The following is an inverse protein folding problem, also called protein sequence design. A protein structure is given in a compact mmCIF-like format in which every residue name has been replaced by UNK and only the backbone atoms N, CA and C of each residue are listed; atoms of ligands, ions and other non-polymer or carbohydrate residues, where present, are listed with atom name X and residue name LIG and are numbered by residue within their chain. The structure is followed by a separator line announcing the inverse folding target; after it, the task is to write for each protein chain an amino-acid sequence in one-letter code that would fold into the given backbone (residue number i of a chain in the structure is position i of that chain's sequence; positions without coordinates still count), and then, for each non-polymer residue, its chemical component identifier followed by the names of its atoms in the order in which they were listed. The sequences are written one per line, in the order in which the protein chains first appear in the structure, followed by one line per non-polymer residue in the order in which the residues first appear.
data_IF_504148037777
#
_entry.id   IF_504148037777
#
_cell.length_a   1.000
_cell.length_b   1.000
_cell.length_c   1.000
_cell.angle_alpha   90.00
_cell.angle_beta   90.00
_cell.angle_gamma   90.00
#
_symmetry.space_group_name_H-M   'P 1'
#
loop_
_entity.id
_entity.type
_entity.pdbx_description
1 polymer ?
#
# COMPACT_ATOMS: atom_id res chain seq x y z
N UNK A 1 -7.88 -14.52 -21.98
CA UNK A 1 -9.13 -14.00 -21.84
C UNK A 1 -9.26 -12.77 -22.79
N UNK A 2 -10.32 -12.56 -23.94
CA UNK A 2 -10.42 -11.77 -24.57
C UNK A 2 -11.14 -10.35 -23.77
N UNK A 3 -10.37 -9.13 -23.89
CA UNK A 3 -10.78 -8.39 -23.27
C UNK A 3 -11.37 -7.00 -23.98
N UNK A 4 -12.37 -6.12 -23.80
CA UNK A 4 -12.52 -4.76 -24.81
C UNK A 4 -12.82 -3.66 -23.92
N UNK A 5 -11.58 -2.52 -24.25
CA UNK A 5 -11.80 -1.29 -23.66
C UNK A 5 -12.05 -0.57 -24.52
N UNK A 6 -13.08 0.67 -25.05
CA UNK A 6 -13.01 1.54 -25.73
C UNK A 6 -13.28 1.48 -27.10
N UNK A 7 -14.26 0.25 -27.08
CA UNK A 7 -14.26 -0.33 -28.78
C UNK A 7 -13.13 -1.42 -28.97
N UNK A 8 -12.14 -1.13 -28.53
CA UNK A 8 -10.85 -2.14 -29.01
C UNK A 8 -10.85 -3.35 -28.32
N UNK A 9 -10.43 -4.31 -29.02
CA UNK A 9 -10.03 -5.76 -28.60
C UNK A 9 -8.56 -6.02 -28.42
N UNK A 10 -8.28 -6.52 -26.94
CA UNK A 10 -6.87 -6.81 -26.73
C UNK A 10 -7.08 -7.94 -25.79
N UNK A 11 -5.62 -9.14 -26.33
CA UNK A 11 -6.15 -10.80 -25.74
C UNK A 11 -5.38 -10.14 -24.23
N UNK A 12 -5.98 -10.35 -23.76
CA UNK A 12 -5.28 -10.50 -22.06
C UNK A 12 -4.79 -11.97 -22.08
N UNK A 13 -3.25 -11.79 -22.22
CA UNK A 13 -2.31 -12.27 -21.12
C UNK A 13 -1.90 -12.54 -20.37
N UNK A 14 -2.78 -13.50 -18.98
CA UNK A 14 -2.54 -13.10 -17.83
C UNK A 14 -1.06 -13.84 -17.75
N UNK A 15 -0.26 -12.59 -17.28
CA UNK A 15 0.76 -12.59 -16.82
C UNK A 15 1.05 -14.05 -15.31
N UNK A 16 1.23 -15.23 -15.99
CA UNK A 16 0.93 -16.16 -14.97
C UNK A 16 1.70 -15.97 -13.84
N UNK A 17 1.02 -15.65 -12.30
CA UNK A 17 2.04 -15.28 -11.16
C UNK A 17 2.49 -16.76 -10.92
N UNK A 18 3.03 -17.92 -11.48
CA UNK A 18 3.39 -19.05 -10.86
C UNK A 18 4.58 -19.93 -12.04
N UNK A 19 4.93 -19.05 -13.20
CA UNK A 19 6.14 -19.58 -13.97
C UNK A 19 7.34 -18.49 -13.75
N UNK A 20 7.34 -18.03 -12.55
CA UNK A 20 9.14 -17.69 -12.30
C UNK A 20 9.53 -17.73 -10.84
N UNK A 21 9.10 -18.99 -10.18
CA UNK A 21 10.24 -19.19 -9.20
C UNK A 21 11.34 -20.21 -9.09
N UNK A 22 11.48 -20.79 -10.22
CA UNK A 22 12.82 -21.22 -10.80
C UNK A 22 13.27 -20.27 -11.47
N UNK A 23 14.83 -20.39 -11.22
CA UNK A 23 16.03 -19.40 -11.37
C UNK A 23 15.76 -18.21 -10.94
N UNK A 24 16.81 -18.08 -10.37
CA UNK A 24 17.32 -16.67 -9.80
C UNK A 24 17.92 -15.79 -11.24
N UNK A 25 17.16 -15.62 -12.23
CA UNK A 25 17.30 -14.98 -13.70
C UNK A 25 16.89 -13.63 -13.92
N UNK A 26 16.40 -13.40 -12.56
CA UNK A 26 15.69 -11.58 -12.61
C UNK A 26 16.60 -10.85 -12.10
N UNK A 27 17.97 -11.45 -11.86
CA UNK A 27 19.55 -10.71 -12.17
C UNK A 27 19.97 -10.51 -13.71
N UNK A 28 18.99 -10.63 -14.52
CA UNK A 28 19.20 -9.91 -15.66
C UNK A 28 19.27 -8.59 -15.82
N UNK A 29 20.37 -8.03 -15.69
CA UNK A 29 21.37 -6.53 -16.12
C UNK A 29 20.38 -5.91 -17.23
N UNK A 30 19.27 -5.40 -16.75
CA UNK A 30 18.50 -4.86 -17.68
C UNK A 30 19.07 -3.68 -18.71
N UNK A 31 19.20 -3.67 -19.91
CA UNK A 31 19.83 -2.25 -19.87
C UNK A 31 19.16 -0.84 -19.71
N UNK A 32 19.89 -0.10 -19.26
CA UNK A 32 19.48 1.51 -19.05
C UNK A 32 18.60 1.80 -20.38
N UNK A 33 17.12 2.34 -19.77
CA UNK A 33 16.67 2.77 -20.97
C UNK A 33 15.37 4.03 -20.61
N UNK A 34 15.23 4.69 -21.75
CA UNK A 34 14.80 6.38 -21.94
C UNK A 34 13.24 5.83 -21.94
N UNK A 35 12.97 6.87 -20.84
CA UNK A 35 11.31 6.89 -20.84
C UNK A 35 10.74 8.64 -21.25
N UNK A 36 9.85 8.73 -22.33
CA UNK A 36 9.55 10.29 -22.88
C UNK A 36 8.49 10.59 -22.00
N UNK A 37 7.73 11.53 -21.34
CA UNK A 37 7.07 11.96 -21.29
C UNK A 37 7.07 13.94 -20.86
N UNK A 38 6.33 14.04 -21.47
CA UNK A 38 5.52 15.57 -21.67
C UNK A 38 7.10 16.37 -22.31
N UNK A 39 7.23 15.50 -23.34
CA UNK A 39 8.70 16.77 -24.13
C UNK A 39 10.04 16.46 -23.19
N UNK A 40 9.47 16.08 -21.75
CA UNK A 40 11.29 15.22 -20.90
C UNK A 40 11.54 13.93 -21.20
N UNK A 41 13.02 13.53 -21.17
CA UNK A 41 13.72 12.30 -21.16
C UNK A 41 14.22 12.05 -19.87
N UNK A 42 13.80 10.78 -19.30
CA UNK A 42 14.31 9.95 -17.99
C UNK A 42 14.53 9.09 -18.13
N UNK A 43 15.87 9.14 -17.65
CA UNK A 43 16.79 8.07 -18.04
C UNK A 43 16.63 7.00 -16.75
N UNK A 44 16.15 5.52 -16.95
CA UNK A 44 16.11 4.89 -15.85
C UNK A 44 17.23 3.39 -16.19
N UNK A 45 17.99 3.33 -15.12
CA UNK A 45 18.90 2.08 -15.06
C UNK A 45 18.39 1.30 -13.63
N UNK A 46 17.81 0.22 -14.35
CA UNK A 46 17.27 -0.97 -13.63
C UNK A 46 18.39 -1.50 -12.81
N UNK A 47 20.17 -1.32 -12.87
CA UNK A 47 20.80 -1.99 -12.11
C UNK A 47 21.70 -1.24 -11.11
N UNK A 48 21.52 0.42 -11.34
CA UNK A 48 21.99 1.08 -10.28
C UNK A 48 21.76 1.26 -9.10
N UNK A 49 22.48 1.04 -8.34
CA UNK A 49 22.20 1.01 -6.71
C UNK A 49 21.08 1.61 -6.13
N UNK A 50 20.37 1.23 -5.44
CA UNK A 50 19.25 2.45 -4.82
C UNK A 50 19.94 3.25 -3.98
N UNK A 51 19.68 4.52 -4.81
CA UNK A 51 20.46 5.85 -3.99
C UNK A 51 19.95 6.16 -2.75
N UNK A 52 20.75 6.28 -1.96
CA UNK A 52 20.29 6.18 -0.48
C UNK A 52 19.07 7.17 -0.37
N UNK A 53 18.36 7.52 0.70
CA UNK A 53 17.15 8.45 0.35
C UNK A 53 18.46 9.69 1.11
N UNK A 54 18.10 10.99 -0.28
CA UNK A 54 18.47 12.34 -0.27
C UNK A 54 18.22 13.06 1.12
N UNK A 55 18.57 12.97 2.36
CA UNK A 55 18.18 13.78 3.06
C UNK A 55 17.30 15.18 2.71
N UNK A 56 16.01 15.57 3.22
CA UNK A 56 15.67 16.72 2.55
C UNK A 56 15.98 17.45 3.77
N UNK A 57 16.90 18.75 3.24
CA UNK A 57 16.92 19.87 4.72
C UNK A 57 15.58 20.34 5.55
N UNK A 58 15.72 19.99 6.84
CA UNK A 58 14.50 20.89 7.54
C UNK A 58 14.12 22.22 7.19
N UNK A 59 12.73 22.17 6.85
CA UNK A 59 12.29 23.09 6.46
C UNK A 59 11.54 24.14 7.80
N UNK A 60 12.24 25.40 7.81
CA UNK A 60 11.53 26.26 9.24
C UNK A 60 10.84 26.96 8.57
N UNK A 61 9.35 26.81 8.96
CA UNK A 61 8.32 27.79 8.57
C UNK A 61 7.54 28.96 9.89
N UNK A 62 7.61 29.53 9.45
CA UNK A 62 7.02 30.71 10.17
C UNK A 62 5.57 30.90 10.26
N UNK A 63 4.85 30.99 11.02
CA UNK A 63 3.01 31.43 10.93
C UNK A 63 2.80 31.90 11.97
N UNK A 64 1.95 33.54 11.88
CA UNK A 64 1.90 34.33 12.80
C UNK A 64 2.69 34.28 14.26
N UNK A 65 4.31 34.23 13.82
CA UNK A 65 4.97 34.64 15.03
C UNK A 65 5.69 33.13 15.73
N UNK A 66 5.21 32.19 15.47
CA UNK A 66 5.65 30.64 15.79
C UNK A 66 6.47 29.91 14.92
N UNK A 67 7.37 29.52 15.39
CA UNK A 67 8.45 28.51 14.41
C UNK A 67 8.15 27.40 14.59
N UNK A 68 7.91 26.64 13.19
CA UNK A 68 7.40 25.04 12.88
C UNK A 68 8.39 24.62 12.21
N UNK A 69 9.38 23.21 12.60
CA UNK A 69 10.21 22.47 12.12
C UNK A 69 9.23 21.54 11.25
N UNK A 70 9.45 21.23 9.78
CA UNK A 70 9.06 20.46 9.11
C UNK A 70 10.03 19.84 8.52
N UNK A 71 10.36 17.93 9.33
CA UNK A 71 11.28 17.28 8.75
C UNK A 71 10.70 16.14 7.49
N UNK A 72 12.12 16.35 6.51
CA UNK A 72 11.74 16.18 5.17
C UNK A 72 10.36 14.64 5.02
N UNK A 73 9.51 15.30 4.35
CA UNK A 73 8.38 14.01 4.06
C UNK A 73 9.33 13.04 3.07
N UNK A 74 9.70 12.09 3.48
CA UNK A 74 10.39 11.04 2.98
C UNK A 74 10.58 9.84 3.17
N UNK A 75 9.86 8.84 3.36
CA UNK A 75 10.26 7.43 3.46
C UNK A 75 9.92 6.87 4.97
N UNK A 76 8.83 6.19 5.59
CA UNK A 76 8.98 4.95 6.18
C UNK A 76 10.74 4.71 7.12
N UNK A 77 10.18 4.26 8.22
CA UNK A 77 10.62 3.47 9.70
C UNK A 77 12.27 3.41 9.93
N UNK A 78 12.35 4.50 10.62
CA UNK A 78 12.91 3.80 12.19
C UNK A 78 13.37 5.10 13.12
N UNK A 79 12.88 4.47 14.23
CA UNK A 79 13.12 5.97 15.33
C UNK A 79 14.37 5.63 15.99
N UNK A 80 14.96 6.64 16.77
CA UNK A 80 16.35 7.12 17.52
C UNK A 80 16.70 7.93 16.85
N UNK A 81 16.80 9.08 17.25
CA UNK A 81 17.53 9.54 18.24
C UNK A 81 17.86 11.17 18.06
N UNK A 82 18.25 12.61 18.67
CA UNK A 82 17.94 12.17 20.76
C UNK A 82 17.61 13.88 21.23
N UNK A 83 16.96 13.80 22.10
CA UNK A 83 16.78 14.61 23.89
C UNK A 83 17.43 16.55 22.78
N UNK A 84 16.81 17.66 23.49
CA UNK A 84 16.04 17.53 24.53
C UNK A 84 15.17 18.74 24.24
N UNK A 85 14.40 19.19 24.65
CA UNK A 85 14.24 20.00 26.46
C UNK A 85 12.80 20.93 26.97
N UNK A 86 12.65 19.74 28.03
CA UNK A 86 11.38 20.40 29.08
C UNK A 86 10.16 19.54 28.62
N UNK A 87 9.15 19.26 29.89
CA UNK A 87 8.34 19.10 31.40
C UNK A 87 7.08 18.15 30.62
N UNK A 88 7.44 17.36 31.29
CA UNK A 88 6.50 16.51 32.26
C UNK A 88 5.05 16.61 31.93
N UNK A 89 4.12 15.70 31.45
CA UNK A 89 3.12 14.92 32.08
C UNK A 89 2.89 13.60 31.59
N UNK A 90 3.42 12.82 32.58
CA UNK A 90 2.83 11.27 33.16
C UNK A 90 2.02 11.10 32.30
N UNK A 91 2.14 10.31 31.17
CA UNK A 91 0.56 9.89 30.83
C UNK A 91 0.35 8.47 29.74
N UNK A 92 0.53 7.38 30.25
CA UNK A 92 1.03 5.94 29.66
C UNK A 92 1.02 5.99 28.47
N UNK A 93 2.67 5.54 27.88
CA UNK A 93 2.44 5.15 26.39
C UNK A 93 1.57 3.94 26.07
N UNK A 94 0.03 4.60 25.62
CA UNK A 94 -0.83 3.85 25.07
C UNK A 94 -0.77 3.91 23.65
N UNK A 95 0.76 4.09 22.75
CA UNK A 95 0.76 4.11 21.42
C UNK A 95 0.38 2.96 20.66
N UNK A 96 -0.25 1.88 21.29
CA UNK A 96 -0.20 0.33 20.72
C UNK A 96 -2.16 0.26 20.26
N UNK A 97 -3.09 1.32 20.87
CA UNK A 97 -4.67 1.12 21.15
C UNK A 97 -4.96 1.20 18.93
N UNK A 98 -4.19 2.61 18.78
CA UNK A 98 -4.87 3.20 17.56
C UNK A 98 -4.93 1.62 16.28
N UNK A 99 -4.11 0.91 16.47
CA UNK A 99 -3.93 -0.49 15.31
C UNK A 99 -4.44 -1.44 15.53
N UNK A 100 -4.39 -2.08 17.23
CA UNK A 100 -5.26 -2.76 17.47
C UNK A 100 -7.24 -1.83 17.52
N UNK A 101 -7.85 -1.47 17.39
CA UNK A 101 -8.77 0.39 17.09
C UNK A 101 -9.13 -0.53 15.42
N UNK A 102 -7.83 0.06 14.78
CA UNK A 102 -8.26 -0.26 13.42
C UNK A 102 -8.67 -1.23 12.55
N UNK A 103 -7.72 -2.75 13.22
CA UNK A 103 -8.02 -4.13 13.27
C UNK A 103 -9.65 -4.65 13.45
N UNK A 104 -10.01 -4.04 14.49
CA UNK A 104 -11.11 -4.44 15.05
C UNK A 104 -12.34 -3.80 14.31
N UNK A 105 -12.20 -2.57 13.93
CA UNK A 105 -13.06 -2.12 12.78
C UNK A 105 -12.91 -2.59 11.22
N UNK A 106 -11.68 -2.82 10.72
CA UNK A 106 -11.78 -3.70 9.70
C UNK A 106 -12.30 -4.91 9.98
N UNK A 107 -12.13 -5.66 10.85
CA UNK A 107 -12.95 -7.32 11.15
C UNK A 107 -14.45 -6.79 11.04
N UNK A 108 -14.92 -5.81 11.65
CA UNK A 108 -16.42 -5.68 11.89
C UNK A 108 -16.96 -5.53 10.60
N UNK A 109 -16.13 -4.93 9.97
CA UNK A 109 -16.61 -3.86 8.28
C UNK A 109 -16.82 -5.29 7.62
N UNK A 110 -15.77 -6.55 7.23
CA UNK A 110 -15.79 -7.53 6.48
C UNK A 110 -16.96 -8.18 6.87
N UNK A 111 -17.59 -8.20 8.10
CA UNK A 111 -18.80 -9.21 9.00
C UNK A 111 -20.12 -8.68 8.57
N UNK A 112 -19.69 -7.45 8.36
CA UNK A 112 -20.92 -7.06 7.83
C UNK A 112 -21.58 -6.53 6.48
N UNK A 113 -20.04 -6.71 5.93
CA UNK A 113 -20.21 -6.92 3.83
C UNK A 113 -20.50 -8.04 3.81
N UNK A 114 -20.01 -9.01 4.25
CA UNK A 114 -19.97 -10.81 3.92
C UNK A 114 -21.86 -10.73 4.55
N UNK A 115 -22.03 -10.78 5.45
CA UNK A 115 -23.66 -10.79 6.08
C UNK A 115 -24.64 -9.96 5.04
N UNK A 116 -24.31 -8.58 4.61
CA UNK A 116 -25.11 -8.67 3.80
C UNK A 116 -25.36 -8.68 2.06
N UNK A 117 -24.00 -9.12 1.64
CA UNK A 117 -23.69 -10.18 0.64
C UNK A 117 -24.46 -11.39 0.59
N UNK A 118 -24.51 -12.56 1.41
CA UNK A 118 -24.97 -13.24 1.86
C UNK A 118 -26.90 -13.09 1.80
N UNK A 119 -27.30 -12.24 2.65
CA UNK A 119 -28.88 -11.80 2.36
C UNK A 119 -28.85 -11.67 1.17
N UNK A 120 -28.51 -11.08 0.18
CA UNK A 120 -28.64 -10.29 -1.22
C UNK A 120 -28.53 -11.95 -1.67
N UNK A 121 -27.63 -12.36 -1.16
CA UNK A 121 -27.93 -14.22 -2.54
C UNK A 121 -28.60 -15.02 -2.02
N UNK A 122 -29.09 -14.78 -1.14
CA UNK A 122 -30.67 -15.32 -0.30
C UNK A 122 -31.75 -15.13 -0.94
N UNK A 123 -32.25 -13.69 -1.33
CA UNK A 123 -32.54 -13.03 -1.61
C UNK A 123 -32.46 -13.46 -3.44
N UNK A 124 -31.91 -12.95 -4.02
CA UNK A 124 -31.59 -13.75 -5.72
C UNK A 124 -31.83 -15.05 -5.51
N UNK A 125 -31.52 -16.37 -4.58
CA UNK A 125 -31.51 -17.58 -5.05
C UNK A 125 -30.10 -18.25 -5.44
N UNK A 126 -29.16 -17.52 -5.21
CA UNK A 126 -28.13 -17.87 -5.88
C UNK A 126 -26.77 -18.33 -5.15
N UNK A 127 -27.38 -20.05 -5.44
CA UNK A 127 -26.69 -21.25 -4.36
C UNK A 127 -24.97 -21.12 -4.70
N UNK A 128 -24.86 -21.01 -5.62
CA UNK A 128 -23.12 -20.34 -5.64
C UNK A 128 -22.33 -19.94 -4.97
N UNK A 129 -23.25 -18.27 -4.99
CA UNK A 129 -22.49 -17.47 -4.20
C UNK A 129 -22.71 -18.03 -2.63
N UNK A 130 -23.73 -17.86 -2.68
CA UNK A 130 -23.89 -18.28 -0.83
C UNK A 130 -22.37 -19.38 -0.49
N UNK A 131 -22.51 -20.65 -0.94
CA UNK A 131 -21.57 -21.19 -0.67
C UNK A 131 -20.54 -20.73 -0.85
N UNK A 132 -20.06 -20.17 -1.68
CA UNK A 132 -18.66 -19.33 -1.65
C UNK A 132 -18.37 -18.05 -0.28
N UNK A 133 -19.48 -17.20 -0.57
CA UNK A 133 -19.08 -16.43 0.79
C UNK A 133 -19.53 -17.13 2.18
N UNK A 134 -19.76 -18.52 2.39
CA UNK A 134 -19.71 -19.22 3.30
C UNK A 134 -18.21 -19.78 3.71
N UNK A 135 -17.82 -20.31 2.78
CA UNK A 135 -16.49 -20.32 2.35
C UNK A 135 -15.39 -19.24 3.25
N UNK A 136 -15.44 -18.22 2.69
CA UNK A 136 -14.97 -16.97 2.93
C UNK A 136 -14.98 -16.43 4.64
N UNK A 137 -16.13 -16.83 4.93
CA UNK A 137 -16.77 -16.23 6.27
C UNK A 137 -15.83 -17.27 7.24
N UNK A 138 -15.30 -18.75 6.90
CA UNK A 138 -14.50 -19.62 7.27
C UNK A 138 -12.84 -19.47 7.69
N UNK A 139 -12.73 -18.57 6.73
CA UNK A 139 -11.41 -18.52 6.40
C UNK A 139 -11.13 -17.05 7.12
N UNK A 140 -12.38 -16.41 7.69
CA UNK A 140 -11.74 -14.99 8.35
C UNK A 140 -12.25 -15.05 9.62
N UNK A 141 -12.67 -16.22 10.27
CA UNK A 141 -13.21 -16.65 11.39
C UNK A 141 -11.86 -17.48 12.34
#
# INVERSE_FOLDING_TARGET
MQLTYRGAHYEYTPRSAEAVRESNVFQAIRPAFNLHYRGSVYTVDPNAEPSLPVLQPVAQLVYRGSTYALNGWTASTNVQSALSVISNNSRSNKKTSGSAEIATVHRSNLHNNLQRRLQVARESGDQSLITLLESELQQIA
#
